data_IF_393215129824
#
_entry.id   IF_393215129824
#
_cell.length_a   1.000
_cell.length_b   1.000
_cell.length_c   1.000
_cell.angle_alpha   90.00
_cell.angle_beta   90.00
_cell.angle_gamma   90.00
#
_symmetry.space_group_name_H-M   'P 1'
#
loop_
_entity.id
_entity.type
_entity.pdbx_description
1 polymer ?
#
# COMPACT_ATOMS: atom_id res chain seq x y z
N UNK A 1 14.43 0.32 3.42
CA UNK A 1 14.04 1.44 3.32
C UNK A 1 13.03 1.68 4.22
N UNK A 2 12.95 3.48 5.46
CA UNK A 2 11.85 3.20 6.35
C UNK A 2 11.21 4.78 5.80
N UNK A 3 10.29 4.88 5.76
CA UNK A 3 9.55 6.15 5.40
C UNK A 3 8.44 6.31 6.30
N UNK A 4 8.95 7.21 7.00
CA UNK A 4 7.97 8.55 8.67
C UNK A 4 6.83 9.03 7.24
N UNK A 5 5.60 8.61 7.31
CA UNK A 5 4.67 9.10 6.97
C UNK A 5 3.56 9.92 7.80
N UNK A 6 3.50 11.29 7.31
CA UNK A 6 2.45 11.66 7.41
C UNK A 6 0.86 12.13 6.66
N UNK A 7 0.37 11.69 7.15
CA UNK A 7 -0.82 11.47 5.63
C UNK A 7 -2.36 13.06 5.89
N UNK A 8 -2.44 13.31 5.66
CA UNK A 8 -3.51 15.17 6.15
C UNK A 8 -4.70 14.01 5.78
N UNK A 9 -6.34 14.38 5.88
CA UNK A 9 -7.26 14.05 5.58
C UNK A 9 -7.74 14.13 4.40
N UNK A 10 -7.00 14.87 3.72
CA UNK A 10 -7.56 14.93 2.44
C UNK A 10 -6.22 14.66 1.09
N UNK A 11 -5.17 14.18 2.00
CA UNK A 11 -4.19 13.40 1.12
C UNK A 11 -4.67 11.87 0.76
N UNK A 12 -4.54 11.24 -0.12
CA UNK A 12 -4.57 10.10 -0.34
C UNK A 12 -3.53 9.43 -1.99
N UNK A 13 -3.02 8.02 -1.67
CA UNK A 13 -2.65 7.24 -2.17
C UNK A 13 -3.54 6.44 -2.93
N UNK A 14 -3.57 6.46 -4.38
CA UNK A 14 -4.23 5.44 -5.10
C UNK A 14 -4.21 4.13 -5.10
N UNK A 15 -5.15 2.75 -5.68
CA UNK A 15 -4.75 1.45 -5.46
C UNK A 15 -3.39 1.56 -6.22
N UNK A 16 -2.34 0.55 -5.95
CA UNK A 16 -1.44 0.18 -6.06
C UNK A 16 -0.66 -1.27 -5.32
N UNK A 17 0.30 -1.79 -6.42
CA UNK A 17 0.93 -2.68 -5.81
C UNK A 17 1.91 -2.52 -5.65
N UNK A 18 2.51 -2.16 -4.30
CA UNK A 18 4.42 -1.49 -4.53
C UNK A 18 5.45 -2.16 -5.59
N UNK A 19 5.36 -3.65 -6.16
CA UNK A 19 6.25 -4.02 -6.92
C UNK A 19 5.86 -2.93 -8.66
N UNK A 20 4.82 -2.31 -8.07
CA UNK A 20 4.34 -1.93 -9.73
C UNK A 20 5.58 -0.71 -10.08
N UNK A 21 5.90 -0.29 -8.73
CA UNK A 21 7.16 1.32 -8.66
C UNK A 21 8.17 1.02 -8.38
N UNK A 22 8.46 -0.25 -7.39
CA UNK A 22 10.22 -1.08 -6.94
C UNK A 22 10.13 -1.71 -8.25
N UNK A 23 10.25 -2.29 -9.35
CA UNK A 23 10.37 -3.28 -10.03
C UNK A 23 9.86 -4.77 -10.11
N UNK A 24 9.38 -4.78 -11.02
CA UNK A 24 8.54 -6.76 -11.25
C UNK A 24 9.51 -7.80 -10.67
N UNK A 25 10.99 -7.54 -10.62
CA UNK A 25 12.03 -8.70 -10.16
C UNK A 25 12.45 -8.64 -8.65
N UNK A 26 11.58 -7.28 -8.12
CA UNK A 26 11.76 -7.15 -6.53
C UNK A 26 11.10 -8.28 -5.79
N UNK A 27 12.25 -8.56 -4.88
CA UNK A 27 11.07 -9.10 -4.18
C UNK A 27 11.52 -8.66 -2.42
N UNK A 28 10.59 -8.58 -2.00
CA UNK A 28 10.25 -7.17 -0.67
C UNK A 28 9.10 -7.69 -0.14
N UNK A 29 9.14 -7.88 1.52
CA UNK A 29 8.28 -7.67 2.97
C UNK A 29 8.43 -6.39 3.40
N UNK A 30 7.06 -5.91 3.12
CA UNK A 30 6.53 -4.34 3.54
C UNK A 30 6.15 -4.64 4.95
N UNK A 31 6.52 -3.96 6.47
CA UNK A 31 5.97 -3.43 7.10
C UNK A 31 5.48 -2.50 7.56
N UNK A 32 3.85 -1.91 7.28
CA UNK A 32 3.31 -0.97 7.33
C UNK A 32 3.06 -0.92 9.27
N UNK A 33 3.13 0.40 9.72
CA UNK A 33 2.74 0.15 11.40
C UNK A 33 2.64 1.93 11.63
N UNK A 34 0.63 1.67 12.14
CA UNK A 34 -0.19 2.69 12.64
C UNK A 34 0.73 3.46 13.86
N UNK A 35 1.38 4.83 13.78
CA UNK A 35 1.57 5.32 14.94
C UNK A 35 0.79 5.91 15.65
N UNK A 36 -0.44 6.31 14.95
CA UNK A 36 -1.99 6.98 15.55
C UNK A 36 -2.77 6.07 14.87
N UNK A 37 -3.92 6.39 15.91
CA UNK A 37 -5.22 5.15 15.75
C UNK A 37 -5.20 5.94 14.12
N UNK A 38 -6.32 5.24 13.46
CA UNK A 38 -6.35 5.36 11.69
C UNK A 38 -7.54 4.27 11.56
N UNK A 39 -8.72 4.46 10.10
CA UNK A 39 -9.19 3.94 9.91
C UNK A 39 -10.35 4.93 10.78
N UNK A 40 -10.92 5.68 11.34
CA UNK A 40 -11.93 6.34 11.70
C UNK A 40 -11.44 7.01 11.15
N UNK A 41 -11.21 8.36 11.74
CA UNK A 41 -11.14 10.01 11.79
C UNK A 41 -9.93 10.30 11.35
N UNK A 42 -8.97 9.28 11.19
CA UNK A 42 -7.95 9.54 10.25
C UNK A 42 -7.71 8.28 8.97
N UNK A 43 -7.31 8.70 8.00
CA UNK A 43 -6.74 7.47 7.03
C UNK A 43 -6.27 6.11 6.98
N UNK A 44 -7.42 4.91 7.23
CA UNK A 44 -6.08 3.76 7.38
C UNK A 44 -5.70 3.64 6.28
N UNK A 45 -5.87 1.88 5.87
CA UNK A 45 -5.81 1.33 4.36
C UNK A 45 -6.85 0.51 4.22
N UNK A 46 -7.49 0.39 2.56
CA UNK A 46 -8.16 0.10 2.16
C UNK A 46 -6.99 -1.09 1.48
N UNK A 47 -7.71 -3.11 1.83
CA UNK A 47 -7.27 -3.76 1.05
C UNK A 47 -8.24 -4.71 0.25
N UNK A 48 -7.74 -4.99 -0.84
CA UNK A 48 -8.33 -6.47 -1.46
C UNK A 48 -7.63 -7.58 -0.85
N UNK A 49 -8.41 -8.04 0.00
CA UNK A 49 -8.33 -9.40 0.42
C UNK A 49 -8.37 -10.57 -0.56
N UNK A 50 -6.75 -10.75 -1.38
CA UNK A 50 -6.67 -11.92 -2.25
C UNK A 50 -5.39 -11.68 -2.91
N UNK A 51 -4.44 -13.08 -2.61
CA UNK A 51 -3.48 -13.25 -3.19
C UNK A 51 -3.26 -12.87 -4.53
N UNK A 52 -2.46 -12.30 -5.02
CA UNK A 52 -1.90 -11.97 -6.37
C UNK A 52 -0.40 -12.29 -6.08
N UNK A 53 -0.03 -13.56 -7.81
CA UNK A 53 1.63 -13.95 -7.34
C UNK A 53 2.26 -12.64 -8.84
N UNK A 54 1.17 -12.07 -9.28
CA UNK A 54 1.77 -11.20 -10.41
C UNK A 54 1.48 -9.51 -9.74
N UNK A 55 2.14 -8.33 -10.75
CA UNK A 55 1.53 -7.08 -11.12
C UNK A 55 0.04 -7.40 -11.75
N UNK A 56 -0.86 -6.51 -11.50
CA UNK A 56 -1.91 -6.68 -11.58
C UNK A 56 -1.88 -5.12 -13.42
N UNK A 57 -2.80 -5.16 -14.08
CA UNK A 57 -2.78 -4.30 -14.93
C UNK A 57 -2.71 -2.62 -14.40
N UNK A 58 -1.58 -2.26 -14.83
CA UNK A 58 -1.56 -0.85 -14.23
C UNK A 58 -1.53 0.02 -15.21
N UNK A 59 -1.94 1.57 -14.84
CA UNK A 59 -2.11 3.07 -15.92
C UNK A 59 -3.20 2.81 -17.29
N UNK A 60 -4.28 1.90 -16.28
CA UNK A 60 -5.56 1.93 -17.17
C UNK A 60 -7.02 1.89 -16.44
N UNK A 61 -7.78 1.36 -16.83
CA UNK A 61 -9.40 1.64 -15.97
C UNK A 61 -9.22 2.80 -15.15
N UNK A 62 -9.18 4.13 -15.19
CA UNK A 62 -9.26 5.24 -14.32
C UNK A 62 -7.92 5.84 -13.64
N UNK A 63 -6.79 5.05 -14.04
CA UNK A 63 -5.70 5.43 -12.76
C UNK A 63 -5.00 6.75 -13.12
N UNK A 64 -4.83 7.39 -12.16
CA UNK A 64 -3.39 8.30 -12.49
C UNK A 64 -2.32 8.52 -12.87
N UNK A 65 -1.76 7.34 -12.80
CA UNK A 65 -0.19 7.19 -12.49
C UNK A 65 -0.27 6.13 -13.40
N UNK A 66 1.44 5.75 -14.28
CA UNK A 66 1.06 4.93 -14.57
C UNK A 66 1.76 3.51 -14.33
N UNK A 67 1.52 3.13 -12.63
CA UNK A 67 1.57 2.23 -11.76
C UNK A 67 0.60 2.50 -10.99
N UNK A 68 0.05 2.98 -11.02
CA UNK A 68 -1.76 2.71 -10.76
C UNK A 68 -2.87 2.09 -10.94
N UNK A 69 -3.34 1.05 -10.16
CA UNK A 69 -4.24 0.27 -10.76
C UNK A 69 -5.79 0.81 -10.79
N UNK A 70 -6.44 1.16 -12.39
CA UNK A 70 -7.48 1.90 -11.86
C UNK A 70 -8.78 1.71 -11.21
N UNK A 71 -9.78 2.52 -11.19
CA UNK A 71 -10.36 1.59 -9.85
C UNK A 71 -11.42 0.63 -10.71
N UNK A 72 -11.61 0.61 -12.03
CA UNK A 72 -12.14 -0.70 -12.95
C UNK A 72 -11.32 -1.84 -12.80
N UNK A 73 -10.25 -1.99 -13.10
CA UNK A 73 -9.18 -2.73 -13.28
C UNK A 73 -9.58 -3.50 -11.33
N UNK A 74 -9.31 -2.74 -10.58
CA UNK A 74 -9.31 -3.37 -9.00
C UNK A 74 -11.07 -3.82 -8.96
N UNK A 75 -12.20 -3.21 -9.47
CA UNK A 75 -13.47 -4.04 -9.67
C UNK A 75 -13.32 -5.38 -10.17
N UNK A 76 -12.56 -5.52 -11.12
CA UNK A 76 -12.54 -6.80 -11.81
C UNK A 76 -12.07 -7.76 -11.32
N UNK A 77 -10.30 -7.02 -10.58
CA UNK A 77 -9.55 -8.52 -10.49
C UNK A 77 -10.34 -8.89 -8.68
N UNK A 78 -10.95 -8.05 -8.10
CA UNK A 78 -11.57 -8.25 -6.83
C UNK A 78 -12.39 -9.24 -6.69
N UNK A 79 -13.27 -9.28 -8.06
CA UNK A 79 -14.22 -9.51 -8.15
C UNK A 79 -15.74 -9.47 -7.19
N UNK A 80 -16.19 -10.30 -6.57
CA UNK A 80 -16.60 -10.32 -5.54
C UNK A 80 -16.69 -10.46 -3.57
N UNK A 81 -15.32 -10.25 -3.71
CA UNK A 81 -14.77 -9.90 -2.30
C UNK A 81 -14.41 -8.41 -1.95
N UNK A 82 -15.42 -8.36 -1.14
CA UNK A 82 -15.02 -7.19 -0.26
C UNK A 82 -13.81 -6.25 0.47
N UNK A 83 -13.71 -4.75 -0.16
CA UNK A 83 -12.23 -3.95 0.11
C UNK A 83 -12.56 -4.47 1.53
N UNK A 84 -11.23 -4.48 2.36
CA UNK A 84 -11.05 -4.55 3.70
C UNK A 84 -10.70 -3.17 4.26
N UNK A 85 -11.13 -2.42 5.03
CA UNK A 85 -10.59 -1.01 5.51
C UNK A 85 -10.54 -1.35 7.22
N UNK A 86 -9.20 -2.06 8.01
CA UNK A 86 -9.40 -2.08 8.77
C UNK A 86 -9.10 -0.96 9.82
N UNK A 87 -9.55 -0.79 10.79
CA UNK A 87 -9.00 -0.14 11.78
C UNK A 87 -8.22 -0.39 13.08
N UNK A 88 -6.73 0.86 12.99
CA UNK A 88 -5.95 0.77 13.54
C UNK A 88 -5.42 1.82 14.87
N UNK A 89 -4.82 0.63 16.15
CA UNK A 89 -4.28 1.38 17.05
C UNK A 89 -3.07 1.72 17.18
N UNK A 90 -2.00 2.46 17.76
CA UNK A 90 -0.52 2.55 17.68
C UNK A 90 0.18 1.40 18.19
N UNK A 91 0.57 1.12 17.33
CA UNK A 91 1.25 -0.16 17.34
C UNK A 91 0.31 -1.56 16.29
N UNK A 92 -0.10 -1.27 15.89
CA UNK A 92 -0.86 -2.31 14.69
C UNK A 92 -0.19 -2.31 13.72
N UNK A 93 0.36 -3.41 13.48
CA UNK A 93 0.88 -3.38 11.70
C UNK A 93 0.43 -4.41 10.56
N UNK A 94 0.66 -4.33 9.59
CA UNK A 94 0.35 -5.16 8.32
C UNK A 94 1.53 -5.19 7.80
N UNK A 95 1.59 -6.69 7.33
CA UNK A 95 2.64 -7.08 6.57
C UNK A 95 2.83 -7.93 5.61
N UNK A 96 2.78 -7.50 4.48
CA UNK A 96 2.85 -8.00 3.39
C UNK A 96 4.01 -7.72 2.59
N UNK A 97 3.81 -8.60 1.18
CA UNK A 97 5.08 -8.51 0.13
C UNK A 97 4.46 -7.50 -1.02
N UNK A 98 5.31 -7.20 -2.06
CA UNK A 98 5.31 -6.69 -3.26
C UNK A 98 3.63 -6.30 -4.06
N UNK A 99 2.98 -7.29 -3.87
CA UNK A 99 1.87 -7.97 -4.59
C UNK A 99 0.58 -7.84 -3.64
N UNK A 100 0.54 -6.92 -2.54
CA UNK A 100 -1.13 -6.67 -2.07
C UNK A 100 -1.33 -5.68 -2.59
N UNK A 101 -2.16 -5.70 -3.19
CA UNK A 101 -3.44 -4.61 -3.93
C UNK A 101 -3.72 -4.09 -3.07
N UNK A 102 -3.33 -2.73 -2.45
CA UNK A 102 -3.84 -1.82 -1.55
C UNK A 102 -3.82 0.06 -1.66
N UNK A 103 -4.41 0.71 -1.07
CA UNK A 103 -4.64 2.25 -1.18
C UNK A 103 -4.45 2.83 0.62
N UNK A 104 -4.47 4.11 0.29
CA UNK A 104 -5.03 4.82 1.69
C UNK A 104 -6.40 4.48 1.59
N UNK A 105 -6.80 4.72 2.50
CA UNK A 105 -8.54 4.71 2.47
C UNK A 105 -9.28 5.85 2.90
N UNK A 106 -10.12 6.20 2.21
CA UNK A 106 -10.73 7.36 1.94
C UNK A 106 -12.43 6.95 2.27
N UNK A 107 -12.74 8.01 3.39
CA UNK A 107 -13.75 7.67 3.73
C UNK A 107 -14.63 9.29 3.96
N UNK A 108 -15.84 9.09 4.25
CA UNK A 108 -16.13 11.08 4.96
C UNK A 108 -16.01 10.93 6.33
N UNK A 109 -15.80 12.01 6.70
CA UNK A 109 -15.78 13.03 7.98
C UNK A 109 -14.10 12.58 8.68
N UNK A 110 -12.92 12.05 7.67
CA UNK A 110 -11.91 11.96 7.97
C UNK A 110 -11.12 13.79 8.51
N UNK A 111 -10.79 13.73 9.55
CA UNK A 111 -10.63 15.17 10.26
C UNK A 111 -9.03 15.35 10.78
N UNK A 112 -8.52 13.84 10.66
CA UNK A 112 -7.23 13.72 11.79
C UNK A 112 -6.21 13.46 10.73
N UNK A 113 -4.89 13.75 11.00
CA UNK A 113 -3.54 13.15 10.33
C UNK A 113 -3.28 12.02 10.69
N UNK A 114 -2.89 11.26 9.73
CA UNK A 114 -2.44 9.21 9.63
C UNK A 114 -1.40 9.87 10.01
N UNK A 115 -0.25 8.91 11.33
CA UNK A 115 0.99 8.66 11.10
C UNK A 115 1.29 7.38 11.10
N UNK A 116 2.31 6.77 10.15
CA UNK A 116 2.81 5.20 9.92
C UNK A 116 4.60 5.15 9.55
N UNK A 117 4.89 4.15 10.20
CA UNK A 117 6.19 3.79 9.43
C UNK A 117 6.10 2.53 8.32
N UNK A 118 6.58 3.01 7.42
CA UNK A 118 6.97 2.47 6.10
C UNK A 118 8.16 1.87 5.90
N UNK A 119 8.03 0.58 6.46
CA UNK A 119 9.68 -0.46 6.42
C UNK A 119 9.44 -1.28 5.01
N UNK A 120 10.45 -1.47 4.52
CA UNK A 120 10.69 -1.96 2.83
C UNK A 120 11.83 -2.74 3.39
N UNK A 121 11.32 -4.31 3.01
CA UNK A 121 13.00 -5.58 3.60
C UNK A 121 12.88 -6.18 2.29
N UNK A 122 14.29 -5.93 1.56
CA UNK A 122 14.20 -6.26 0.27
C UNK A 122 15.67 -7.70 0.90
N UNK A 123 14.58 -8.75 -0.71
CA UNK A 123 15.92 -9.83 -0.94
C UNK A 123 16.93 -9.63 -1.42
N UNK A 124 18.75 -9.89 -0.52
CA UNK A 124 19.92 -9.35 -1.03
C UNK A 124 19.79 -9.25 -2.78
N UNK A 125 19.19 -10.85 -3.24
CA UNK A 125 19.49 -11.15 -4.57
C UNK A 125 18.45 -10.24 -5.23
N UNK A 126 17.00 -9.71 -5.30
CA UNK A 126 15.89 -8.92 -5.85
C UNK A 126 15.77 -7.51 -4.83
N UNK A 127 16.70 -6.37 -5.19
CA UNK A 127 16.02 -5.00 -4.52
C UNK A 127 16.37 -4.53 -6.03
N UNK A 128 15.50 -2.93 -5.59
CA UNK A 128 15.73 -2.39 -6.22
C UNK A 128 16.99 -1.86 -6.97
N UNK A 129 17.33 -1.69 -8.23
CA UNK A 129 18.35 -1.07 -8.58
C UNK A 129 19.37 -0.01 -8.09
N UNK A 130 18.80 0.83 -7.53
CA UNK A 130 18.89 2.14 -7.95
C UNK A 130 19.08 2.05 -6.25
N UNK A 131 18.68 1.24 -5.53
CA UNK A 131 19.35 1.36 -3.82
C UNK A 131 20.18 0.43 -3.34
N UNK A 132 21.08 1.05 -2.56
CA UNK A 132 22.36 0.18 -1.74
C UNK A 132 22.19 -0.23 -0.94
N UNK A 133 22.20 -1.61 -0.72
CA UNK A 133 22.17 -2.10 0.55
C UNK A 133 23.06 -2.26 2.07
N UNK A 134 22.36 -1.54 3.11
CA UNK A 134 23.24 -1.54 4.24
C UNK A 134 23.27 -3.46 4.45
N UNK A 135 24.61 -3.61 4.55
CA UNK A 135 25.20 -4.75 5.26
C UNK A 135 25.04 -4.67 6.47
N UNK A 136 24.34 -4.91 7.71
CA UNK A 136 24.11 -4.56 8.67
C UNK A 136 25.06 -6.59 9.51
#
# INVERSE_FOLDING_TARGET
KWTLRRVPPTANTSWHQDGAFLGETVRTVNVWIALSDCGIDASGLDIVPQRFDEIVETGTGGAYFNWDVGTEVVEQVRGDKEVLSPVFAPGDAVIFDQYLLHRTGVKEGLSKDRYALEAWFFAPSHFPENYHGLLV
#
